data_IF_913177565423
#
_entry.id   IF_913177565423
#
_cell.length_a   1.000
_cell.length_b   1.000
_cell.length_c   1.000
_cell.angle_alpha   90.00
_cell.angle_beta   90.00
_cell.angle_gamma   90.00
#
_symmetry.space_group_name_H-M   'P 1'
#
loop_
_entity.id
_entity.type
_entity.pdbx_description
1 polymer ?
#
# COMPACT_ATOMS: atom_id res chain seq x y z
N UNK A 1 31.69 -5.17 9.81
CA UNK A 1 30.25 -4.77 10.64
C UNK A 1 29.70 -3.89 9.89
N UNK A 2 28.53 -4.19 8.95
CA UNK A 2 27.66 -3.05 8.66
C UNK A 2 27.52 -1.93 9.69
N UNK A 3 27.80 -0.75 8.86
CA UNK A 3 27.27 0.96 9.27
C UNK A 3 25.92 1.01 9.74
N UNK A 4 25.25 -0.21 8.96
CA UNK A 4 23.91 0.53 9.74
C UNK A 4 22.88 -0.49 10.61
N UNK A 5 21.81 -0.14 11.15
CA UNK A 5 21.11 -1.41 12.02
C UNK A 5 20.81 -2.71 11.70
N UNK A 6 21.29 -3.00 10.30
CA UNK A 6 21.04 -3.94 9.31
C UNK A 6 21.28 -4.29 8.22
N UNK A 7 21.71 -5.66 7.94
CA UNK A 7 22.04 -6.45 6.81
C UNK A 7 20.88 -6.34 5.60
N UNK A 8 21.40 -5.45 4.39
CA UNK A 8 20.48 -5.78 3.39
C UNK A 8 20.73 -7.17 2.73
N UNK A 9 19.51 -8.21 2.84
CA UNK A 9 20.08 -9.51 2.22
C UNK A 9 19.31 -9.60 1.06
N UNK A 10 18.40 -8.84 0.35
CA UNK A 10 17.65 -8.88 -1.21
C UNK A 10 17.68 -7.12 -1.51
N UNK A 11 18.26 -6.70 -2.39
CA UNK A 11 18.16 -5.26 -3.40
C UNK A 11 17.24 -5.40 -4.18
N UNK A 12 15.80 -5.55 -4.38
CA UNK A 12 15.35 -5.52 -6.14
C UNK A 12 14.72 -4.30 -5.79
N UNK A 13 13.93 -3.33 -6.89
CA UNK A 13 13.48 -2.66 -7.20
C UNK A 13 12.74 -2.48 -6.51
N UNK A 14 11.53 -3.62 -6.50
CA UNK A 14 10.13 -3.52 -5.90
C UNK A 14 9.85 -4.01 -4.26
N UNK A 15 11.46 -4.92 -4.12
CA UNK A 15 11.26 -5.49 -2.78
C UNK A 15 12.48 -5.60 -2.10
N UNK A 16 12.52 -5.37 -1.14
CA UNK A 16 13.87 -5.24 -0.24
C UNK A 16 13.48 -6.10 1.08
N UNK A 17 14.85 -6.85 1.59
CA UNK A 17 14.70 -7.87 2.50
C UNK A 17 15.92 -7.39 3.46
N UNK A 18 16.01 -7.00 4.31
CA UNK A 18 16.67 -6.43 5.49
C UNK A 18 16.64 -7.44 6.78
N UNK A 19 17.67 -8.15 7.27
CA UNK A 19 17.95 -8.45 8.16
C UNK A 19 18.24 -7.68 9.46
N UNK A 20 17.45 -7.33 10.36
CA UNK A 20 17.39 -6.61 11.42
C UNK A 20 17.69 -7.42 12.66
N UNK A 21 18.77 -6.88 13.82
CA UNK A 21 18.61 -7.65 14.96
C UNK A 21 18.66 -6.70 16.42
N UNK A 22 17.11 -7.02 16.79
CA UNK A 22 16.51 -6.16 17.98
C UNK A 22 16.79 -6.77 19.05
N UNK A 23 16.95 -6.49 20.11
CA UNK A 23 17.56 -6.79 21.93
C UNK A 23 17.24 -8.37 21.58
N UNK A 24 18.07 -9.31 21.34
CA UNK A 24 18.13 -10.10 20.66
C UNK A 24 17.53 -11.25 20.00
N UNK A 25 16.32 -10.52 19.26
CA UNK A 25 15.49 -11.06 18.24
C UNK A 25 15.93 -10.54 17.35
N UNK A 26 16.11 -11.79 16.10
CA UNK A 26 16.25 -11.70 14.63
C UNK A 26 15.01 -11.80 13.65
N UNK A 27 15.10 -10.38 12.97
CA UNK A 27 13.59 -10.20 12.35
C UNK A 27 13.95 -9.89 11.04
N UNK A 28 13.42 -10.30 9.88
CA UNK A 28 13.18 -9.98 8.37
C UNK A 28 12.40 -8.56 8.06
N UNK A 29 12.55 -8.10 7.89
CA UNK A 29 11.83 -6.39 7.50
C UNK A 29 11.86 -6.68 5.26
N UNK A 30 10.56 -7.02 5.35
CA UNK A 30 10.84 -6.76 3.61
C UNK A 30 9.73 -5.19 3.49
N UNK A 31 10.69 -4.69 2.58
CA UNK A 31 10.21 -3.19 2.09
C UNK A 31 9.34 -3.54 1.22
N UNK A 32 8.40 -3.14 0.64
CA UNK A 32 7.33 -3.37 -0.91
C UNK A 32 7.10 -2.25 -1.44
N UNK A 33 6.97 -1.62 -2.56
CA UNK A 33 6.05 -1.11 -3.22
C UNK A 33 5.70 -2.17 -4.65
N UNK A 34 4.65 -2.87 -4.34
CA UNK A 34 4.00 -4.05 -5.05
C UNK A 34 3.76 -3.59 -6.60
N UNK A 35 3.60 -4.10 -8.03
CA UNK A 35 3.15 -3.46 -9.01
C UNK A 35 2.04 -3.14 -8.92
N UNK A 36 1.65 -1.25 -9.27
CA UNK A 36 0.75 -0.22 -9.28
C UNK A 36 -0.30 -1.08 -10.64
N UNK A 37 0.01 -1.46 -11.05
CA UNK A 37 -1.10 -1.52 -12.33
C UNK A 37 -2.43 -2.42 -12.04
N UNK A 38 -3.49 -1.88 -11.83
CA UNK A 38 -4.32 -3.02 -11.96
C UNK A 38 -4.57 -4.48 -12.16
N UNK A 39 -4.28 -4.25 -13.23
CA UNK A 39 -4.25 -5.64 -14.29
C UNK A 39 -3.09 -6.66 -14.13
N UNK A 40 -2.01 -6.28 -13.27
CA UNK A 40 -0.89 -6.67 -12.70
C UNK A 40 -1.20 -7.84 -11.49
N UNK A 41 -2.05 -7.91 -11.06
CA UNK A 41 -2.67 -8.58 -9.74
C UNK A 41 -1.71 -10.38 -9.64
N UNK A 42 -1.59 -10.75 -10.60
CA UNK A 42 -1.09 -12.35 -10.49
C UNK A 42 1.16 -11.61 -10.37
N UNK A 43 1.18 -10.58 -10.52
CA UNK A 43 2.69 -10.06 -10.62
C UNK A 43 2.63 -9.57 -9.17
N UNK A 44 1.42 -9.43 -8.60
CA UNK A 44 1.64 -8.77 -6.93
C UNK A 44 1.54 -9.87 -6.11
N UNK A 45 1.04 -11.22 -6.82
CA UNK A 45 0.84 -12.73 -5.90
C UNK A 45 2.18 -12.75 -6.12
N UNK A 46 2.89 -13.15 -6.99
CA UNK A 46 4.30 -13.87 -7.40
C UNK A 46 5.39 -13.15 -6.74
N UNK A 47 4.56 -11.78 -6.32
CA UNK A 47 5.73 -10.56 -5.57
C UNK A 47 5.70 -11.01 -3.59
N UNK A 48 4.45 -11.75 -3.50
CA UNK A 48 3.61 -11.84 -1.97
C UNK A 48 4.28 -13.57 -1.89
N UNK A 49 3.78 -14.16 -2.50
CA UNK A 49 5.05 -15.45 -2.68
C UNK A 49 6.27 -15.55 -2.51
N UNK A 50 7.14 -14.52 -3.06
CA UNK A 50 8.61 -14.35 -2.14
C UNK A 50 9.09 -14.21 -0.87
N UNK A 51 7.80 -14.08 -0.24
CA UNK A 51 8.11 -14.16 1.25
C UNK A 51 7.51 -15.08 2.56
N UNK A 52 6.37 -15.48 1.44
CA UNK A 52 6.33 -17.06 1.96
C UNK A 52 7.28 -18.11 1.64
N UNK A 53 7.99 -17.82 0.55
CA UNK A 53 9.14 -18.86 -0.17
C UNK A 53 10.41 -18.06 0.34
N UNK A 54 10.49 -17.45 1.27
CA UNK A 54 11.62 -16.96 1.91
C UNK A 54 12.57 -17.21 1.85
N UNK A 55 13.44 -18.92 2.32
CA UNK A 55 14.20 -19.27 2.43
C UNK A 55 14.81 -19.89 0.77
N UNK A 56 13.89 -20.20 0.13
CA UNK A 56 14.24 -20.23 -1.48
C UNK A 56 14.92 -19.14 -2.27
N UNK A 57 13.75 -18.12 -2.05
CA UNK A 57 14.24 -16.95 -2.46
C UNK A 57 15.63 -16.38 -1.90
N UNK A 58 15.85 -16.59 -1.08
CA UNK A 58 17.20 -16.00 -0.45
C UNK A 58 18.18 -16.80 -1.16
N UNK A 59 18.26 -18.01 -1.45
CA UNK A 59 18.76 -18.83 -1.92
C UNK A 59 18.97 -18.51 -3.46
N UNK A 60 17.96 -18.10 -4.23
CA UNK A 60 18.08 -17.83 -5.35
C UNK A 60 18.99 -17.05 -5.70
N UNK A 61 19.10 -15.89 -5.11
CA UNK A 61 19.48 -14.55 -5.06
C UNK A 61 20.54 -14.56 -4.49
N UNK A 62 21.27 -16.44 -4.02
CA UNK A 62 22.94 -16.20 -4.10
C UNK A 62 23.38 -15.58 -2.44
N UNK A 63 22.22 -15.12 -1.59
CA UNK A 63 22.01 -14.98 -0.09
C UNK A 63 22.91 -16.27 0.92
N UNK A 64 24.03 -16.33 1.71
CA UNK A 64 24.50 -16.99 2.54
C UNK A 64 23.13 -17.11 3.75
N UNK A 65 22.61 -18.25 4.13
CA UNK A 65 21.63 -18.26 4.92
C UNK A 65 22.35 -18.15 6.56
N UNK A 66 22.78 -17.03 7.43
CA UNK A 66 23.32 -17.57 8.72
C UNK A 66 22.32 -17.82 9.31
N UNK A 67 23.20 -18.08 10.72
CA UNK A 67 21.89 -18.28 11.80
C UNK A 67 21.16 -17.33 11.90
N UNK A 68 21.33 -16.31 12.20
CA UNK A 68 19.96 -15.13 12.58
C UNK A 68 19.84 -14.97 11.02
N UNK A 69 19.58 -15.42 10.33
CA UNK A 69 18.74 -15.14 8.80
C UNK A 69 17.26 -16.70 9.29
N UNK A 70 18.40 -18.08 9.33
CA UNK A 70 17.63 -19.07 9.94
C UNK A 70 16.69 -18.65 11.34
N UNK A 71 17.57 -17.98 11.82
CA UNK A 71 16.60 -18.30 13.56
C UNK A 71 15.58 -17.30 13.51
N UNK A 72 15.44 -16.06 12.40
CA UNK A 72 14.22 -15.22 11.97
C UNK A 72 13.27 -16.23 11.25
N UNK A 73 13.68 -16.88 10.38
CA UNK A 73 12.78 -17.77 9.25
C UNK A 73 12.05 -18.84 10.31
N UNK A 74 12.49 -19.36 11.16
CA UNK A 74 12.15 -20.85 11.43
C UNK A 74 11.25 -20.28 12.51
N UNK A 75 11.26 -19.11 13.43
CA UNK A 75 10.36 -18.04 14.34
C UNK A 75 9.13 -17.83 13.61
N UNK A 76 9.13 -17.45 12.26
CA UNK A 76 8.39 -16.51 11.28
C UNK A 76 8.51 -15.09 12.09
N UNK A 77 9.77 -14.94 12.29
CA UNK A 77 10.15 -13.65 12.02
C UNK A 77 10.12 -12.42 11.19
N UNK A 78 8.79 -12.42 10.45
CA UNK A 78 9.13 -11.74 9.04
C UNK A 78 7.85 -10.71 9.04
N UNK A 79 8.16 -9.60 8.65
CA UNK A 79 7.51 -8.40 8.50
C UNK A 79 7.54 -7.81 6.87
N UNK A 80 6.21 -8.02 6.18
CA UNK A 80 6.03 -6.97 5.03
C UNK A 80 5.46 -5.90 5.59
N UNK A 81 6.14 -4.72 4.93
CA UNK A 81 5.44 -3.03 5.07
C UNK A 81 5.50 -2.38 3.60
N UNK A 82 4.72 -1.84 3.42
CA UNK A 82 4.73 -0.81 2.17
C UNK A 82 3.96 -0.48 1.32
N UNK A 83 3.64 0.03 -0.33
CA UNK A 83 2.71 0.22 -0.72
C UNK A 83 2.70 -1.36 -1.25
N UNK A 84 1.79 -1.70 -1.26
CA UNK A 84 1.14 -3.65 -1.76
C UNK A 84 0.35 -3.49 -2.91
N UNK A 85 0.04 -1.90 -3.27
CA UNK A 85 -1.00 -1.71 -4.44
C UNK A 85 -2.02 -2.78 -4.35
N UNK A 86 -2.62 -3.62 -3.74
CA UNK A 86 -4.18 -4.73 -3.84
C UNK A 86 -5.15 -3.57 -3.92
N UNK A 87 -5.40 -3.96 -5.21
CA UNK A 87 -6.77 -2.69 -5.55
C UNK A 87 -7.98 -3.44 -5.38
N UNK A 88 -8.10 -4.57 -5.62
CA UNK A 88 -9.26 -5.51 -5.53
C UNK A 88 -9.71 -6.32 -3.88
N UNK A 89 -10.85 -6.69 -3.49
CA UNK A 89 -10.83 -7.46 -2.44
C UNK A 89 -10.77 -8.84 -2.74
N UNK A 90 -10.34 -9.39 -3.82
CA UNK A 90 -9.83 -10.45 -3.68
C UNK A 90 -8.53 -10.54 -3.51
N UNK A 91 -8.08 -9.16 -4.08
CA UNK A 91 -6.37 -9.50 -3.52
C UNK A 91 -6.15 -9.66 -2.08
N UNK A 92 -6.72 -9.14 -1.51
CA UNK A 92 -6.90 -9.00 0.21
C UNK A 92 -6.77 -10.88 0.56
N UNK A 93 -7.54 -11.93 0.03
CA UNK A 93 -7.48 -13.32 0.25
C UNK A 93 -6.24 -13.43 -0.37
N UNK A 94 -4.92 -12.86 -0.77
CA UNK A 94 -3.54 -12.80 -1.61
C UNK A 94 -2.62 -13.27 -0.01
N UNK A 95 -3.33 -12.01 0.57
CA UNK A 95 -2.17 -11.94 2.06
C UNK A 95 -2.20 -13.18 3.00
N UNK A 96 -3.67 -13.65 3.26
CA UNK A 96 -3.65 -14.65 3.77
C UNK A 96 -3.51 -16.00 3.18
N UNK A 97 -3.27 -16.17 2.06
CA UNK A 97 -3.24 -16.94 1.29
C UNK A 97 -1.78 -17.61 1.45
N UNK A 98 -0.49 -16.71 1.59
CA UNK A 98 0.46 -16.37 1.71
C UNK A 98 1.01 -16.52 3.21
N UNK A 99 -0.07 -16.88 3.94
CA UNK A 99 -0.30 -16.38 5.53
C UNK A 99 0.52 -15.53 6.35
N UNK A 100 0.33 -14.36 5.71
CA UNK A 100 0.19 -13.19 6.22
C UNK A 100 -0.66 -12.90 7.16
N UNK A 101 -0.57 -11.84 7.74
CA UNK A 101 -1.59 -11.20 8.64
C UNK A 101 -1.80 -9.83 8.73
N UNK A 102 -3.10 -9.37 7.93
CA UNK A 102 -3.06 -7.50 8.10
C UNK A 102 -3.31 -6.94 9.06
N UNK A 103 -2.44 -6.30 9.88
CA UNK A 103 -2.18 -6.10 11.34
C UNK A 103 -3.14 -4.68 11.62
N UNK A 104 -3.01 -4.16 10.17
CA UNK A 104 -4.35 -2.97 10.40
C UNK A 104 -5.82 -3.58 10.72
N UNK A 105 -6.25 -4.49 10.22
CA UNK A 105 -7.42 -5.12 10.45
C UNK A 105 -7.59 -6.37 11.73
N UNK A 106 -5.95 -6.37 12.41
CA UNK A 106 -6.22 -7.24 13.64
C UNK A 106 -6.33 -6.35 14.92
N UNK A 107 -5.87 -5.01 14.79
CA UNK A 107 -6.39 -4.27 15.37
C UNK A 107 -7.77 -3.21 15.33
N UNK A 108 -8.61 -2.73 14.37
CA UNK A 108 -9.63 -2.00 13.79
C UNK A 108 -10.61 -3.04 13.11
N UNK A 109 -11.27 -3.70 13.74
CA UNK A 109 -11.77 -4.76 12.37
C UNK A 109 -13.21 -3.73 11.81
N UNK A 110 -13.52 -2.93 12.55
CA UNK A 110 -14.36 -1.80 12.00
C UNK A 110 -14.16 -0.35 11.04
N UNK A 111 -12.96 -0.61 11.09
CA UNK A 111 -11.87 0.40 10.51
C UNK A 111 -11.27 -0.21 8.92
N UNK A 112 -11.45 0.39 7.92
CA UNK A 112 -11.00 -0.16 6.42
C UNK A 112 -9.65 0.07 6.10
N UNK A 113 -9.06 1.35 7.22
CA UNK A 113 -7.67 1.58 7.09
C UNK A 113 -7.41 2.26 5.67
N UNK A 114 -8.62 2.97 4.99
CA UNK A 114 -7.67 3.97 3.76
C UNK A 114 -6.45 4.72 3.87
N UNK A 115 -5.46 4.33 2.98
CA UNK A 115 -4.48 4.83 3.21
C UNK A 115 -4.43 5.77 1.64
N UNK A 116 -5.29 5.86 1.03
CA UNK A 116 -5.36 6.39 -0.07
C UNK A 116 -6.63 6.98 -0.60
N UNK A 117 -7.23 8.17 -0.36
CA UNK A 117 -8.57 8.66 -0.23
C UNK A 117 -8.89 9.91 -1.11
N UNK A 118 -9.13 10.32 -2.33
CA UNK A 118 -9.24 11.13 -3.20
C UNK A 118 -10.60 12.57 -2.37
N UNK A 119 -11.17 11.95 -1.52
CA UNK A 119 -12.82 12.68 -0.35
C UNK A 119 -11.79 13.03 0.32
N UNK A 120 -10.52 13.01 1.14
CA UNK A 120 -9.80 13.73 1.83
C UNK A 120 -8.42 14.37 1.44
N UNK A 121 -8.01 13.46 0.76
CA UNK A 121 -6.67 13.83 0.46
C UNK A 121 -6.70 14.65 -1.06
N UNK A 122 -6.32 16.16 -1.04
CA UNK A 122 -6.70 16.98 -2.12
C UNK A 122 -5.81 16.92 -3.17
N UNK A 123 -4.38 16.25 -2.85
CA UNK A 123 -3.27 16.25 -3.63
C UNK A 123 -3.55 15.36 -4.66
N UNK A 124 -4.71 14.19 -4.14
CA UNK A 124 -4.64 13.15 -5.08
C UNK A 124 -5.55 13.55 -6.24
N UNK A 125 -6.96 14.29 -5.98
CA UNK A 125 -7.48 15.48 -7.22
C UNK A 125 -6.63 15.50 -7.93
N UNK A 126 -5.80 16.99 -7.24
CA UNK A 126 -4.76 17.54 -8.02
C UNK A 126 -4.34 16.64 -9.38
N UNK A 127 -3.60 15.71 -8.84
CA UNK A 127 -2.62 14.75 -9.94
C UNK A 127 -3.75 13.76 -10.49
N UNK A 128 -4.68 13.67 -10.24
CA UNK A 128 -5.68 12.65 -10.50
C UNK A 128 -7.38 13.02 -10.84
N UNK A 129 -8.16 14.16 -11.66
CA UNK A 129 -9.11 14.52 -11.36
C UNK A 129 -9.90 13.53 -11.66
N UNK A 130 -10.95 13.68 -11.10
CA UNK A 130 -12.42 12.70 -10.88
C UNK A 130 -12.09 11.48 -10.56
N UNK A 131 -10.59 10.66 -10.47
CA UNK A 131 -10.45 9.64 -9.52
C UNK A 131 -11.25 9.50 -8.04
N UNK A 132 -12.19 9.08 -7.79
CA UNK A 132 -12.94 8.81 -6.49
C UNK A 132 -12.37 7.20 -5.90
N UNK A 133 -11.84 6.87 -6.25
CA UNK A 133 -11.52 5.49 -5.66
C UNK A 133 -11.08 5.68 -4.28
N UNK A 134 -11.20 5.20 -3.07
CA UNK A 134 -11.17 4.55 -1.78
C UNK A 134 -10.00 3.20 -1.80
N UNK A 135 -9.00 3.30 -1.54
CA UNK A 135 -7.71 2.41 -1.07
C UNK A 135 -7.09 2.03 -0.08
N UNK A 136 -6.92 1.12 0.21
CA UNK A 136 -5.97 0.38 1.30
C UNK A 136 -5.07 -0.26 0.82
N UNK A 137 -3.91 0.66 0.09
CA UNK A 137 -2.80 0.41 -1.16
C UNK A 137 -1.33 -0.41 -0.07
N UNK A 138 -1.40 0.98 0.85
CA UNK A 138 -0.41 0.71 2.28
C UNK A 138 -0.80 -0.83 3.17
N UNK A 139 -0.02 -1.25 3.59
CA UNK A 139 -0.08 -2.42 4.66
C UNK A 139 1.23 -2.82 5.35
N UNK A 140 1.09 -3.01 6.43
CA UNK A 140 2.20 -3.67 7.41
C UNK A 140 1.28 -5.17 7.77
N UNK A 141 1.97 -5.89 7.30
CA UNK A 141 1.72 -7.40 7.74
C UNK A 141 2.76 -8.45 7.93
N UNK A 142 2.32 -9.47 9.19
CA UNK A 142 3.36 -10.64 9.57
C UNK A 142 3.09 -11.54 9.80
N UNK A 143 3.95 -12.44 9.52
CA UNK A 143 3.27 -13.99 9.67
C UNK A 143 3.46 -14.09 11.17
N UNK A 144 2.48 -15.70 11.25
CA UNK A 144 2.00 -15.96 12.79
C UNK A 144 3.90 -16.20 13.26
N UNK A 145 4.35 -14.98 14.37
CA UNK A 145 5.23 -15.09 14.84
C UNK A 145 5.42 -15.44 16.29
N UNK A 146 6.91 -16.66 16.65
CA UNK A 146 6.76 -17.07 18.04
C UNK A 146 7.59 -15.64 19.02
N UNK A 147 8.08 -14.72 18.21
CA UNK A 147 8.59 -13.83 19.21
C UNK A 147 8.32 -12.56 19.37
N UNK A 148 7.16 -12.17 17.97
CA UNK A 148 6.70 -10.83 17.75
C UNK A 148 5.57 -10.63 18.21
N UNK A 149 5.01 -9.84 18.52
CA UNK A 149 3.39 -9.47 18.62
C UNK A 149 2.80 -7.90 18.30
N UNK A 150 1.82 -7.11 17.81
CA UNK A 150 1.38 -6.00 18.01
C UNK A 150 0.89 -5.75 19.00
N UNK A 151 1.65 -4.48 19.29
CA UNK A 151 1.38 -3.62 20.68
C UNK A 151 0.11 -2.61 20.20
N UNK A 152 0.27 -2.41 18.86
CA UNK A 152 -0.75 -0.96 18.56
C UNK A 152 -0.33 -0.43 16.67
N UNK A 153 -1.27 -0.24 15.91
CA UNK A 153 -1.23 0.49 14.39
C UNK A 153 -2.09 1.42 14.43
N UNK A 154 -1.26 2.42 14.15
CA UNK A 154 -1.94 3.87 13.84
C UNK A 154 -1.58 4.39 12.27
N UNK A 155 -2.55 5.08 11.60
CA UNK A 155 -2.18 6.15 10.87
C UNK A 155 -2.15 7.76 10.96
N UNK A 156 -0.62 8.12 10.08
CA UNK A 156 -0.16 9.53 10.21
C UNK A 156 -0.14 10.25 9.07
N UNK A 157 0.40 11.04 9.16
CA UNK A 157 0.38 12.12 8.25
C UNK A 157 -0.41 12.32 7.33
N UNK A 158 -1.96 12.27 8.21
CA UNK A 158 -3.24 12.49 7.73
C UNK A 158 -3.98 13.63 8.01
N UNK A 159 -2.85 14.62 8.35
CA UNK A 159 -2.80 15.91 8.09
C UNK A 159 -2.40 16.62 6.98
N UNK A 160 -2.94 18.15 6.92
CA UNK A 160 -2.37 19.24 5.99
C UNK A 160 -1.56 19.70 6.50
N UNK A 161 -0.04 19.65 5.42
CA UNK A 161 0.92 20.41 5.75
C UNK A 161 0.69 22.00 6.03
N UNK A 162 0.38 22.69 6.92
CA UNK A 162 -0.03 24.22 7.51
C UNK A 162 -1.16 24.62 6.71
N UNK A 163 -1.05 25.96 6.29
CA UNK A 163 -2.20 26.89 5.41
C UNK A 163 -1.93 26.27 4.17
N UNK A 164 -1.44 25.45 3.51
CA UNK A 164 -1.19 24.52 2.15
C UNK A 164 -2.01 23.79 2.11
N UNK A 165 -3.54 23.97 1.37
CA UNK A 165 -4.48 22.67 1.39
C UNK A 165 -3.78 21.05 1.01
N UNK A 166 -2.61 21.21 0.83
CA UNK A 166 -1.80 19.91 0.58
C UNK A 166 -1.63 19.12 1.64
N UNK A 167 -1.52 17.54 1.38
CA UNK A 167 -0.93 16.61 2.55
C UNK A 167 0.22 16.34 2.24
N UNK A 168 1.42 15.86 3.02
CA UNK A 168 2.56 15.30 3.17
C UNK A 168 2.97 14.83 1.65
N UNK A 169 1.74 13.19 1.59
CA UNK A 169 2.16 12.41 0.36
C UNK A 169 0.89 12.48 -0.47
N UNK A 170 -0.13 11.79 -1.46
CA UNK A 170 -0.93 11.01 -1.66
C UNK A 170 -1.37 9.99 -1.30
N UNK A 171 -0.76 9.02 -0.16
CA UNK A 171 -1.27 8.35 0.54
C UNK A 171 -0.90 8.69 2.10
N UNK A 172 -1.61 8.01 2.86
CA UNK A 172 -1.56 8.27 4.70
C UNK A 172 -0.52 7.51 4.77
N UNK A 173 0.73 7.41 5.90
CA UNK A 173 1.34 6.67 6.38
C UNK A 173 0.22 5.70 7.20
N UNK A 174 1.18 4.33 7.68
CA UNK A 174 1.31 3.68 8.58
C UNK A 174 2.22 3.35 9.46
N UNK A 175 2.29 3.55 10.92
CA UNK A 175 3.11 3.56 12.21
C UNK A 175 2.86 1.43 12.58
N UNK A 176 3.16 0.80 13.08
CA UNK A 176 3.14 -0.11 14.07
C UNK A 176 4.08 -0.25 15.13
N UNK A 177 3.74 -0.36 15.94
CA UNK A 177 3.71 -0.51 17.37
C UNK A 177 4.08 -2.28 17.93
N UNK A 178 5.96 -2.88 17.64
CA UNK A 178 5.75 -4.89 18.34
C UNK A 178 6.16 -4.49 19.49
N UNK A 179 5.75 -5.51 19.98
CA UNK A 179 6.48 -6.49 21.35
C UNK A 179 7.21 -7.22 21.09
N UNK A 180 8.35 -7.27 21.28
CA UNK A 180 9.45 -8.24 20.80
C UNK A 180 9.39 -9.54 22.36
N UNK A 181 9.88 -10.76 21.91
CA UNK A 181 9.55 -12.09 22.99
C UNK A 181 8.58 -12.45 23.13
N UNK A 182 7.33 -12.03 22.68
CA UNK A 182 5.51 -12.31 22.94
C UNK A 182 5.28 -12.70 21.45
N UNK A 183 4.60 -13.74 21.58
CA UNK A 183 3.88 -14.57 20.20
C UNK A 183 2.79 -13.64 19.51
N UNK A 184 2.56 -13.21 18.36
CA UNK A 184 1.72 -13.20 18.01
C UNK A 184 0.42 -14.12 17.64
N UNK A 185 -0.49 -14.17 18.29
CA UNK A 185 -1.55 -15.08 18.07
C UNK A 185 -2.94 -14.51 16.95
N UNK A 186 -2.72 -14.29 16.30
CA UNK A 186 -3.89 -14.11 15.16
C UNK A 186 -5.48 -13.84 15.29
N UNK A 187 -6.35 -12.80 15.72
CA UNK A 187 -7.55 -13.24 15.64
C UNK A 187 -8.35 -13.93 15.27
N UNK A 188 -8.82 -15.21 15.03
CA UNK A 188 -9.53 -16.00 14.35
C UNK A 188 -10.86 -15.80 13.65
N UNK A 189 -11.11 -16.01 12.20
CA UNK A 189 -11.90 -15.42 11.46
C UNK A 189 -12.74 -14.13 11.17
N UNK A 190 -12.00 -13.00 12.11
CA UNK A 190 -12.60 -11.87 11.37
C UNK A 190 -12.43 -11.38 10.06
N UNK A 191 -11.50 -11.87 9.35
CA UNK A 191 -11.42 -11.33 7.85
C UNK A 191 -12.31 -11.69 7.07
N UNK A 192 -12.47 -12.55 6.94
CA UNK A 192 -13.01 -13.47 5.63
C UNK A 192 -14.78 -13.05 6.18
N UNK A 193 -15.23 -12.09 6.96
CA UNK A 193 -16.77 -12.21 7.41
C UNK A 193 -16.43 -10.42 6.71
N UNK A 194 -16.05 -9.63 6.98
CA UNK A 194 -15.65 -7.95 6.92
C UNK A 194 -15.22 -7.74 5.29
N UNK A 195 -14.59 -9.05 4.66
CA UNK A 195 -14.12 -8.96 3.21
C UNK A 195 -15.40 -8.80 2.52
N UNK A 196 -16.26 -9.93 2.71
CA UNK A 196 -17.42 -10.28 2.09
C UNK A 196 -18.36 -8.73 2.20
N UNK A 197 -17.97 -8.06 2.96
CA UNK A 197 -19.12 -6.71 3.26
C UNK A 197 -18.34 -5.54 2.21
N UNK A 198 -16.93 -5.21 2.42
CA UNK A 198 -16.25 -4.39 1.46
C UNK A 198 -16.32 -4.55 0.15
N UNK A 199 -16.36 -5.58 -0.13
CA UNK A 199 -16.65 -6.28 -1.81
C UNK A 199 -17.75 -5.74 -2.14
N UNK A 200 -18.70 -5.54 -1.35
CA UNK A 200 -19.97 -5.03 -1.53
C UNK A 200 -20.15 -3.79 -2.03
N UNK A 201 -19.55 -2.87 -1.32
CA UNK A 201 -20.03 -1.42 -0.90
C UNK A 201 -18.81 -0.84 -1.91
N UNK A 202 -17.88 -0.81 -3.02
CA UNK A 202 -17.38 0.11 -3.48
C UNK A 202 -18.01 0.58 -4.81
N UNK A 203 -18.56 1.33 -4.22
CA UNK A 203 -19.75 2.59 -4.82
C UNK A 203 -18.27 3.30 -6.01
N UNK A 204 -17.30 2.56 -6.53
CA UNK A 204 -16.47 3.77 -7.46
C UNK A 204 -16.74 3.81 -8.25
N UNK A 205 -16.30 4.44 -9.43
CA UNK A 205 -15.91 4.42 -10.56
C UNK A 205 -15.13 3.87 -11.09
N UNK A 206 -15.08 3.37 -12.16
CA UNK A 206 -14.46 1.78 -13.33
C UNK A 206 -13.48 3.42 -13.32
N UNK A 207 -12.06 2.68 -13.76
CA UNK A 207 -10.59 3.31 -14.68
C UNK A 207 -11.30 4.00 -15.94
N UNK A 208 -12.05 2.80 -16.75
CA UNK A 208 -12.93 3.41 -18.32
C UNK A 208 -13.74 4.37 -17.43
N UNK A 209 -14.39 4.64 -16.60
CA UNK A 209 -15.47 5.92 -16.48
C UNK A 209 -14.35 7.04 -16.35
N UNK A 210 -13.86 7.04 -15.35
CA UNK A 210 -12.49 8.05 -14.92
C UNK A 210 -12.05 8.87 -16.40
N UNK A 211 -11.54 7.69 -17.35
CA UNK A 211 -10.32 8.12 -18.51
C UNK A 211 -12.00 8.81 -19.17
N UNK A 212 -13.35 8.07 -19.77
CA UNK A 212 -13.60 9.06 -20.49
C UNK A 212 -14.10 10.42 -19.84
N UNK A 213 -15.07 10.71 -18.71
CA UNK A 213 -14.84 12.02 -17.80
C UNK A 213 -13.52 12.51 -18.13
N UNK A 214 -12.67 12.28 -17.98
CA UNK A 214 -11.15 13.14 -18.29
C UNK A 214 -11.36 13.84 -19.68
N UNK A 215 -11.72 12.92 -20.85
CA UNK A 215 -11.63 13.12 -22.16
C UNK A 215 -12.96 14.21 -22.44
N UNK A 216 -14.23 13.95 -22.28
CA UNK A 216 -15.11 14.80 -21.90
C UNK A 216 -15.04 16.19 -21.78
N UNK A 217 -14.28 16.14 -19.71
CA UNK A 217 -14.02 17.66 -19.87
C UNK A 217 -12.95 18.73 -20.45
N UNK A 218 -11.53 17.43 -20.76
CA UNK A 218 -10.90 18.47 -21.90
C UNK A 218 -11.76 18.42 -23.35
N UNK A 219 -12.54 18.18 -23.83
CA UNK A 219 -13.32 18.51 -24.76
C UNK A 219 -13.75 19.29 -24.14
N UNK A 220 -14.72 19.54 -23.79
CA UNK A 220 -15.80 20.92 -23.26
C UNK A 220 -14.54 22.10 -22.80
N UNK A 221 -13.96 21.41 -22.17
CA UNK A 221 -12.82 22.80 -21.98
C UNK A 221 -12.19 23.68 -23.37
N UNK A 222 -11.78 22.89 -24.29
CA UNK A 222 -11.51 23.04 -25.44
C UNK A 222 -12.90 24.19 -26.71
N UNK A 223 -13.75 23.88 -26.32
CA UNK A 223 -14.87 24.06 -27.42
C UNK A 223 -14.86 25.33 -26.21
N UNK A 224 -14.92 25.54 -24.83
CA UNK A 224 -15.33 26.99 -24.24
C UNK A 224 -14.04 27.99 -24.70
N UNK A 225 -12.54 27.42 -24.65
CA UNK A 225 -11.64 28.48 -25.71
C UNK A 225 -11.75 28.59 -26.95
N UNK A 226 -11.90 27.65 -27.42
CA UNK A 226 -12.26 28.13 -28.82
C UNK A 226 -13.52 29.34 -28.83
N UNK A 227 -14.69 28.90 -28.89
CA UNK A 227 -15.98 29.88 -28.70
C UNK A 227 -15.50 31.12 -27.62
N UNK A 228 -15.04 31.17 -26.56
CA UNK A 228 -14.54 32.29 -26.40
C UNK A 228 -13.38 33.06 -27.35
N UNK A 229 -12.36 32.72 -27.94
CA UNK A 229 -11.70 33.52 -28.98
C UNK A 229 -12.27 33.84 -29.96
N UNK A 230 -13.82 33.08 -30.15
CA UNK A 230 -14.33 33.85 -31.42
C UNK A 230 -15.22 34.79 -31.17
N UNK A 231 -15.65 34.40 -29.66
CA UNK A 231 -16.48 36.22 -28.91
C UNK A 231 -15.17 37.42 -29.29
N UNK A 232 -14.08 36.82 -28.49
CA UNK A 232 -13.49 38.11 -28.38
C UNK A 232 -13.01 38.54 -29.73
N UNK A 233 -12.90 37.78 -30.91
CA UNK A 233 -12.87 37.95 -32.36
C UNK A 233 -13.24 39.15 -32.87
N UNK A 234 -14.53 38.57 -32.60
CA UNK A 234 -16.14 39.58 -32.95
C UNK A 234 -16.27 40.52 -32.41
N UNK A 235 -15.71 40.82 -31.19
CA UNK A 235 -15.74 42.03 -30.29
C UNK A 235 -14.51 42.75 -30.83
N UNK A 236 -13.27 42.59 -31.07
CA UNK A 236 -12.15 43.49 -31.65
C UNK A 236 -12.84 43.94 -32.95
N UNK A 237 -13.11 43.19 -33.97
CA UNK A 237 -13.83 43.50 -35.31
C UNK A 237 -14.71 44.85 -34.88
N UNK A 238 -15.31 44.86 -34.07
CA UNK A 238 -16.38 45.73 -33.80
C UNK A 238 -16.01 47.16 -33.32
N UNK A 239 -14.65 47.10 -32.83
CA UNK A 239 -13.57 48.07 -31.96
C UNK A 239 -12.70 48.98 -33.33
N UNK A 240 -12.47 48.21 -34.50
CA UNK A 240 -11.56 48.98 -35.19
C UNK A 240 -12.40 48.62 -36.67
#
# INVERSE_FOLDING_TARGET
>A
MSKHPFDVLINKKRIIFALFKINGVNLILVAAHLCARINNAHVRKRQLEMVENMERTLLEHQCEITEEIADAISKNNIIILGDLNLHHPNEISLIESVGLYDLWLEKHSHNDGITWDPSKNRLINVMLPFDNRRMRLDRICMLESKQMSISDITMFADQRISKCYLYPSDHFGLRAELILGKPFKPKDNRHKREMKKIAKETQYRSIKCIIALRILAGAFLALFLLGGIGTIACFISRIF
#
